data_IF_974462496751
#
_entry.id   IF_974462496751
#
_cell.length_a   1.000
_cell.length_b   1.000
_cell.length_c   1.000
_cell.angle_alpha   90.00
_cell.angle_beta   90.00
_cell.angle_gamma   90.00
#
_symmetry.space_group_name_H-M   'P 1'
#
loop_
_entity.id
_entity.type
_entity.pdbx_description
1 polymer ?
#
# COMPACT_ATOMS: atom_id res chain seq x y z
N UNK A 1 34.94 51.44 -18.27
CA UNK A 1 33.35 51.38 -17.03
C UNK A 1 33.56 49.49 -16.99
N UNK A 2 33.71 49.13 -15.87
CA UNK A 2 33.69 47.78 -15.57
C UNK A 2 32.06 47.58 -14.23
N UNK A 3 31.10 47.00 -15.71
CA UNK A 3 29.86 47.36 -14.47
C UNK A 3 29.93 45.62 -13.69
N UNK A 4 30.67 46.23 -12.15
CA UNK A 4 30.15 45.79 -11.22
C UNK A 4 28.82 44.61 -10.50
N UNK A 5 28.63 43.52 -11.38
CA UNK A 5 27.33 43.25 -11.30
C UNK A 5 28.50 41.51 -10.03
N UNK A 6 28.53 42.22 -8.60
CA UNK A 6 28.97 41.27 -7.72
C UNK A 6 27.81 40.94 -7.05
N UNK A 7 26.70 40.10 -7.91
CA UNK A 7 25.54 39.47 -7.07
C UNK A 7 26.12 38.21 -6.80
N UNK A 8 26.65 38.04 -5.57
CA UNK A 8 27.51 36.72 -4.83
C UNK A 8 27.02 35.68 -5.25
N UNK A 9 27.74 34.44 -6.01
CA UNK A 9 26.89 33.00 -5.70
C UNK A 9 26.84 33.12 -4.60
N UNK A 10 27.82 33.22 -3.28
CA UNK A 10 27.20 33.01 -2.15
C UNK A 10 25.93 33.28 -1.61
N UNK A 11 25.17 34.68 -2.25
CA UNK A 11 23.87 35.34 -1.17
C UNK A 11 22.72 34.54 -2.12
N UNK A 12 22.95 34.16 -3.46
CA UNK A 12 22.35 33.35 -4.15
C UNK A 12 21.92 31.58 -3.52
N UNK A 13 23.13 31.00 -2.73
CA UNK A 13 23.03 29.83 -2.45
C UNK A 13 22.45 29.94 -1.01
N UNK A 14 22.67 31.64 -0.17
CA UNK A 14 22.16 31.43 1.44
C UNK A 14 20.85 31.49 1.07
N UNK A 15 20.29 32.16 -0.18
CA UNK A 15 18.72 32.51 -0.25
C UNK A 15 17.85 31.29 -0.59
N UNK A 16 18.91 30.21 -1.25
CA UNK A 16 18.37 28.59 -1.53
C UNK A 16 18.46 27.95 0.07
N UNK A 17 18.99 27.92 0.60
CA UNK A 17 19.14 27.22 2.07
C UNK A 17 18.22 27.56 2.67
N UNK A 18 17.24 29.06 2.89
CA UNK A 18 16.35 29.52 3.13
C UNK A 18 14.93 28.93 3.13
N UNK A 19 14.73 28.86 1.79
CA UNK A 19 13.41 28.52 0.97
C UNK A 19 13.89 27.05 1.17
N UNK A 20 15.06 25.95 0.99
CA UNK A 20 14.49 24.94 0.73
C UNK A 20 14.01 24.72 2.81
N UNK A 21 14.66 25.53 3.61
CA UNK A 21 14.45 25.23 5.24
C UNK A 21 12.37 26.08 5.25
N UNK A 22 11.79 26.77 4.82
CA UNK A 22 10.87 27.42 4.26
C UNK A 22 9.84 26.08 4.64
N UNK A 23 10.18 25.33 3.18
CA UNK A 23 9.56 24.95 2.31
C UNK A 23 9.37 22.89 3.30
N UNK A 24 10.81 22.47 3.54
CA UNK A 24 10.86 21.69 5.04
C UNK A 24 9.99 22.09 5.96
N UNK A 25 10.01 22.77 6.43
CA UNK A 25 9.16 23.87 7.96
C UNK A 25 7.75 23.39 7.04
N UNK A 26 7.08 24.24 6.29
CA UNK A 26 5.73 24.17 5.51
C UNK A 26 5.46 22.43 5.49
N UNK A 27 6.17 21.53 4.59
CA UNK A 27 5.84 20.13 4.50
C UNK A 27 5.43 19.22 5.72
N UNK A 28 6.23 19.91 6.98
CA UNK A 28 6.26 19.31 8.11
C UNK A 28 4.85 19.53 8.59
N UNK A 29 4.93 21.02 8.37
CA UNK A 29 3.07 21.71 9.07
C UNK A 29 1.94 20.98 8.51
N UNK A 30 1.99 20.81 7.12
CA UNK A 30 1.04 19.66 6.67
C UNK A 30 1.01 18.70 7.12
N UNK A 31 2.20 17.73 7.23
CA UNK A 31 2.34 16.39 8.38
C UNK A 31 1.52 16.81 9.41
N UNK A 32 1.80 17.48 10.05
CA UNK A 32 1.47 17.78 11.08
C UNK A 32 0.10 17.85 11.28
N UNK A 33 -0.52 18.71 10.12
CA UNK A 33 -2.11 19.25 10.64
C UNK A 33 -2.99 18.15 9.89
N UNK A 34 -2.48 16.74 9.54
CA UNK A 34 -2.67 15.22 8.96
C UNK A 34 -2.48 14.53 10.13
N UNK A 35 -3.14 14.30 11.00
CA UNK A 35 -3.20 13.36 12.13
C UNK A 35 -3.28 12.15 11.51
N UNK A 36 -3.92 11.61 10.93
CA UNK A 36 -4.39 10.19 10.36
C UNK A 36 -3.29 9.48 9.67
N UNK A 37 -2.07 10.48 9.46
CA UNK A 37 -1.03 9.50 8.43
C UNK A 37 -0.01 8.92 9.25
N UNK A 38 0.09 9.40 10.26
CA UNK A 38 1.05 8.81 11.36
C UNK A 38 1.06 6.94 11.62
N UNK A 39 -0.21 6.42 10.96
CA UNK A 39 0.05 5.62 11.43
C UNK A 39 0.26 4.72 9.82
N UNK A 40 0.16 4.96 8.66
CA UNK A 40 1.07 4.23 7.58
C UNK A 40 2.35 4.03 7.68
N UNK A 41 3.21 4.83 7.75
CA UNK A 41 4.27 4.85 7.76
C UNK A 41 5.60 3.72 8.38
N UNK A 42 4.72 2.90 9.63
CA UNK A 42 4.79 2.03 10.53
C UNK A 42 4.60 0.40 9.64
N UNK A 43 3.06 0.36 8.71
CA UNK A 43 2.42 -0.59 8.11
C UNK A 43 3.00 -1.06 6.86
N UNK A 44 4.00 -0.12 6.71
CA UNK A 44 4.28 -0.21 5.07
C UNK A 44 5.17 -1.11 4.85
N UNK A 45 5.58 -1.88 5.47
CA UNK A 45 6.61 -3.06 5.86
C UNK A 45 6.33 -4.14 6.36
N UNK A 46 5.07 -4.45 6.74
CA UNK A 46 4.45 -5.76 7.23
C UNK A 46 4.02 -7.07 5.82
N UNK A 47 3.45 -6.55 5.13
CA UNK A 47 3.02 -7.29 4.25
C UNK A 47 3.98 -8.20 2.79
N UNK A 48 5.49 -7.99 3.15
CA UNK A 48 6.23 -8.60 2.06
C UNK A 48 6.77 -10.44 2.91
N UNK A 49 6.09 -10.11 3.80
CA UNK A 49 6.31 -11.71 4.25
C UNK A 49 5.38 -13.05 4.20
N UNK A 50 4.38 -12.73 3.18
CA UNK A 50 3.72 -13.77 3.26
C UNK A 50 3.46 -14.27 1.48
N UNK A 51 4.79 -13.99 1.05
CA UNK A 51 4.76 -14.06 -0.56
C UNK A 51 6.30 -15.17 -0.81
N UNK A 52 7.31 -15.71 0.13
CA UNK A 52 8.56 -16.00 -0.30
C UNK A 52 8.16 -18.10 -0.11
N UNK A 53 7.66 -18.39 -1.54
CA UNK A 53 8.22 -19.89 -1.47
C UNK A 53 9.80 -20.52 -1.23
N UNK A 54 9.75 -21.17 0.10
CA UNK A 54 11.08 -21.77 0.75
C UNK A 54 11.64 -22.59 -0.49
N UNK A 55 12.66 -22.05 -1.54
CA UNK A 55 13.71 -22.52 -1.70
C UNK A 55 14.34 -23.30 -1.04
N UNK A 56 15.22 -24.33 -1.34
CA UNK A 56 15.82 -25.52 -0.34
C UNK A 56 17.41 -24.75 -0.65
N UNK A 57 17.71 -24.15 0.25
CA UNK A 57 19.50 -24.03 0.58
C UNK A 57 20.34 -25.52 0.15
N UNK A 58 20.99 -24.54 -0.78
CA UNK A 58 22.27 -25.86 -1.10
C UNK A 58 23.66 -25.13 -1.13
N UNK A 59 24.11 -25.68 0.11
CA UNK A 59 25.11 -24.21 0.28
C UNK A 59 26.27 -25.07 -0.78
N UNK A 60 27.65 -24.28 -1.34
CA UNK A 60 28.50 -24.21 -1.25
C UNK A 60 29.58 -23.00 -1.27
N UNK A 61 30.47 -22.15 -0.66
CA UNK A 61 31.41 -21.31 -0.69
C UNK A 61 32.55 -21.05 -1.63
N UNK A 62 32.86 -20.65 -2.53
CA UNK A 62 33.87 -20.50 -3.12
C UNK A 62 35.26 -19.07 -3.18
N UNK A 63 35.68 -18.38 -2.62
CA UNK A 63 36.30 -17.17 -2.69
C UNK A 63 37.50 -17.51 -4.11
N UNK A 64 37.56 -16.50 -4.62
CA UNK A 64 39.09 -16.31 -5.00
C UNK A 64 38.96 -14.69 -5.95
N UNK A 65 39.81 -13.97 -5.37
CA UNK A 65 40.61 -13.15 -5.28
C UNK A 65 41.15 -13.13 -6.59
N UNK A 66 40.87 -11.29 -7.11
CA UNK A 66 42.28 -11.00 -8.21
C UNK A 66 42.54 -9.68 -7.98
N UNK A 67 43.55 -8.85 -7.30
CA UNK A 67 43.91 -7.40 -7.83
C UNK A 67 44.64 -7.08 -8.60
N UNK A 68 44.39 -6.12 -8.86
CA UNK A 68 45.27 -4.76 -10.02
C UNK A 68 45.23 -3.39 -9.11
N UNK A 69 46.78 -3.24 -8.65
CA UNK A 69 47.02 -1.80 -8.33
C UNK A 69 47.29 -0.70 -9.51
N UNK A 70 46.27 0.22 -9.39
CA UNK A 70 47.51 1.25 -10.19
C UNK A 70 47.37 2.43 -9.67
N UNK A 71 47.83 3.40 -9.23
CA UNK A 71 48.43 4.52 -8.78
C UNK A 71 47.44 5.80 -9.84
N UNK A 72 47.27 7.02 -8.82
CA UNK A 72 47.20 8.08 -9.63
C UNK A 72 46.98 8.85 -8.65
N UNK A 73 47.75 9.84 -7.89
CA UNK A 73 46.89 11.17 -7.18
C UNK A 73 46.78 11.69 -8.48
N UNK A 74 45.63 12.85 -7.61
CA UNK A 74 44.91 13.82 -8.98
C UNK A 74 43.80 14.37 -7.88
N UNK A 75 44.20 14.96 -6.89
CA UNK A 75 43.64 16.05 -6.14
C UNK A 75 42.69 17.02 -7.09
N UNK A 76 41.71 16.67 -7.72
CA UNK A 76 40.59 17.64 -8.82
C UNK A 76 39.42 17.94 -7.75
N UNK A 77 39.57 19.11 -7.34
CA UNK A 77 38.51 19.32 -6.56
C UNK A 77 37.08 19.26 -7.59
N UNK A 78 36.75 18.37 -8.06
CA UNK A 78 35.18 18.55 -8.67
C UNK A 78 34.47 18.96 -7.82
N UNK A 79 33.93 20.73 -8.42
CA UNK A 79 33.31 21.01 -8.40
C UNK A 79 31.66 20.73 -8.56
N UNK A 80 30.80 20.33 -7.34
CA UNK A 80 29.84 19.72 -7.33
C UNK A 80 28.80 20.09 -8.42
N UNK A 81 28.05 19.70 -8.86
CA UNK A 81 27.45 20.92 -9.93
C UNK A 81 26.42 21.37 -9.43
N UNK A 82 26.11 22.76 -9.38
CA UNK A 82 25.18 23.74 -8.58
C UNK A 82 24.28 23.54 -9.84
N UNK A 83 23.09 22.29 -9.10
CA UNK A 83 22.03 21.81 -9.29
C UNK A 83 21.43 23.81 -9.25
N UNK A 84 21.26 24.49 -10.07
CA UNK A 84 20.01 25.76 -10.17
C UNK A 84 18.72 24.87 -9.85
N UNK A 85 18.35 25.01 -8.61
CA UNK A 85 16.85 24.70 -8.06
C UNK A 85 16.14 25.80 -8.59
N UNK A 86 15.00 25.42 -9.76
CA UNK A 86 14.23 26.56 -10.28
C UNK A 86 13.36 26.34 -8.80
N UNK A 87 12.13 27.39 -8.95
CA UNK A 87 11.16 27.79 -8.16
C UNK A 87 10.14 27.23 -8.70
N UNK A 88 10.33 26.14 -9.41
CA UNK A 88 9.58 25.34 -10.84
C UNK A 88 9.34 23.43 -9.33
N UNK A 89 10.77 23.65 -8.78
CA UNK A 89 11.27 22.35 -8.18
C UNK A 89 10.59 22.29 -6.91
N UNK A 90 10.32 23.58 -6.09
CA UNK A 90 9.59 23.60 -4.77
C UNK A 90 7.95 23.36 -5.21
N UNK A 91 7.82 23.93 -5.99
CA UNK A 91 6.14 23.90 -6.75
C UNK A 91 5.94 22.39 -6.67
N UNK A 92 6.85 21.66 -7.58
CA UNK A 92 6.74 20.21 -7.89
C UNK A 92 6.90 19.89 -6.28
N UNK A 93 7.51 20.08 -5.37
CA UNK A 93 8.02 19.51 -4.36
C UNK A 93 6.44 19.04 -3.17
N UNK A 94 6.03 19.82 -3.23
CA UNK A 94 4.85 20.31 -2.80
C UNK A 94 3.52 19.58 -3.77
N UNK A 95 3.73 19.62 -4.70
CA UNK A 95 2.28 18.91 -5.29
C UNK A 95 2.87 17.67 -5.33
N UNK A 96 3.97 16.68 -5.51
CA UNK A 96 4.18 15.29 -5.00
C UNK A 96 4.00 15.04 -3.79
N UNK A 97 4.09 15.74 -2.40
CA UNK A 97 3.58 15.25 -1.31
C UNK A 97 2.49 15.45 -1.39
N UNK A 98 1.40 16.73 -1.59
CA UNK A 98 -0.15 16.27 -2.15
C UNK A 98 -0.64 15.21 -2.64
N UNK A 99 0.27 15.02 -3.94
CA UNK A 99 -0.29 13.50 -4.79
C UNK A 99 -0.18 12.59 -3.58
N UNK A 100 0.96 12.30 -3.12
CA UNK A 100 1.03 11.32 -2.26
C UNK A 100 0.42 11.13 -1.24
N UNK A 101 0.02 12.11 -0.67
CA UNK A 101 -0.94 11.97 0.70
C UNK A 101 -2.17 11.82 0.08
N UNK A 102 -2.74 12.12 -1.03
CA UNK A 102 -4.17 12.08 -1.89
C UNK A 102 -4.08 10.31 -2.41
N UNK A 103 -3.33 9.27 -2.42
CA UNK A 103 -2.72 8.37 -2.70
C UNK A 103 -2.90 7.32 -1.66
N UNK A 104 -2.22 7.97 -0.61
CA UNK A 104 -2.28 7.42 0.95
C UNK A 104 -3.83 7.53 1.59
N UNK A 105 -4.65 8.07 1.04
CA UNK A 105 -6.12 8.42 1.43
C UNK A 105 -6.79 7.46 0.39
N UNK A 106 -6.64 7.33 -0.37
CA UNK A 106 -7.48 6.31 -1.52
C UNK A 106 -6.73 4.65 -0.94
N UNK A 107 -5.93 4.56 0.02
CA UNK A 107 -5.35 2.82 0.00
C UNK A 107 -5.96 2.97 1.24
N UNK A 108 -6.01 3.88 2.32
CA UNK A 108 -6.86 3.87 3.60
C UNK A 108 -8.89 3.47 3.34
N UNK A 109 -8.96 3.95 2.52
CA UNK A 109 -10.54 4.48 2.52
C UNK A 109 -11.09 2.50 1.50
N UNK A 110 -9.79 2.22 0.71
CA UNK A 110 -10.27 0.97 -0.28
C UNK A 110 -9.91 0.12 1.58
N UNK A 111 -8.82 0.08 2.48
CA UNK A 111 -8.45 -0.80 3.14
C UNK A 111 -9.78 -1.16 4.24
N UNK A 112 -10.37 0.08 4.68
CA UNK A 112 -11.83 -0.16 5.23
C UNK A 112 -12.84 -0.47 4.70
N UNK A 113 -12.76 -0.31 3.45
CA UNK A 113 -13.70 -1.45 2.57
C UNK A 113 -13.67 -2.68 2.25
N UNK A 114 -12.13 -3.27 2.39
CA UNK A 114 -11.68 -4.43 2.45
C UNK A 114 -12.27 -5.49 3.97
N UNK A 115 -12.09 -4.59 5.28
CA UNK A 115 -12.31 -4.75 6.00
C UNK A 115 -13.72 -5.18 6.49
N UNK A 116 -14.86 -4.10 5.44
CA UNK A 116 -16.23 -4.09 5.47
C UNK A 116 -16.70 -5.67 5.04
N UNK A 117 -16.45 -6.06 3.95
CA UNK A 117 -16.60 -7.22 2.93
C UNK A 117 -16.10 -8.40 3.61
N UNK A 118 -14.87 -8.45 4.19
CA UNK A 118 -14.43 -9.60 5.45
C UNK A 118 -15.32 -9.48 6.47
N UNK A 119 -15.89 -8.88 6.92
CA UNK A 119 -17.18 -8.84 7.72
C UNK A 119 -18.17 -9.51 7.78
N UNK A 120 -18.79 -8.58 6.10
CA UNK A 120 -19.92 -9.03 5.32
C UNK A 120 -19.83 -10.69 4.83
N UNK A 121 -18.66 -11.38 4.54
CA UNK A 121 -18.75 -12.71 4.25
C UNK A 121 -18.81 -13.26 5.61
N UNK A 122 -17.79 -13.52 6.71
CA UNK A 122 -17.95 -13.67 8.19
C UNK A 122 -19.54 -13.86 8.48
N UNK A 123 -20.47 -13.14 8.24
CA UNK A 123 -21.61 -13.44 8.31
C UNK A 123 -22.40 -13.95 7.77
N UNK A 124 -22.29 -14.40 6.13
CA UNK A 124 -22.82 -14.98 5.44
C UNK A 124 -22.10 -16.75 5.66
N UNK A 125 -20.84 -16.75 5.87
CA UNK A 125 -20.30 -17.99 6.72
C UNK A 125 -20.93 -18.55 7.67
N UNK A 126 -21.31 -17.48 8.63
CA UNK A 126 -22.24 -17.78 9.94
C UNK A 126 -23.88 -18.25 9.43
N UNK A 127 -23.97 -17.61 8.32
CA UNK A 127 -25.26 -17.73 8.47
C UNK A 127 -25.40 -18.98 7.49
N UNK A 128 -24.76 -19.76 6.91
CA UNK A 128 -24.39 -20.72 6.06
C UNK A 128 -24.42 -21.89 7.02
N UNK A 129 -23.25 -21.61 8.10
CA UNK A 129 -23.40 -22.59 8.89
C UNK A 129 -24.64 -23.03 9.43
N UNK A 130 -25.51 -22.10 10.01
CA UNK A 130 -27.35 -22.05 10.83
C UNK A 130 -27.77 -22.86 9.85
N UNK A 131 -27.91 -22.86 8.46
CA UNK A 131 -28.64 -23.37 7.53
C UNK A 131 -28.26 -24.85 7.73
N UNK A 132 -27.18 -25.13 7.68
CA UNK A 132 -26.60 -26.73 7.78
C UNK A 132 -27.12 -27.20 9.32
N UNK A 133 -27.01 -26.57 9.97
CA UNK A 133 -27.77 -26.93 11.46
C UNK A 133 -29.21 -27.11 11.19
N UNK A 134 -30.18 -26.08 10.84
CA UNK A 134 -31.42 -26.35 10.34
C UNK A 134 -31.86 -27.66 10.13
N UNK A 135 -31.00 -27.72 8.91
CA UNK A 135 -31.02 -28.68 7.88
C UNK A 135 -30.69 -30.30 8.53
N UNK A 136 -30.00 -30.21 9.57
CA UNK A 136 -30.11 -31.44 10.48
C UNK A 136 -30.60 -31.69 11.69
N UNK A 137 -31.09 -30.52 12.34
CA UNK A 137 -32.69 -30.30 12.77
C UNK A 137 -33.98 -30.88 12.38
N UNK A 138 -34.07 -30.93 11.17
CA UNK A 138 -34.97 -30.72 10.17
C UNK A 138 -34.91 -32.40 9.83
N UNK A 139 -34.37 -32.77 9.54
CA UNK A 139 -33.56 -34.12 9.23
C UNK A 139 -33.73 -35.39 10.26
N UNK A 140 -33.08 -34.93 11.34
CA UNK A 140 -33.59 -35.55 12.84
C UNK A 140 -35.21 -35.90 13.32
N UNK A 141 -35.79 -34.43 12.77
CA UNK A 141 -37.15 -34.69 13.05
C UNK A 141 -37.83 -34.94 12.24
N UNK A 142 -37.56 -35.81 11.08
CA UNK A 142 -38.53 -35.98 9.80
C UNK A 142 -39.19 -36.95 9.98
N UNK A 143 -40.13 -37.47 10.04
CA UNK A 143 -40.93 -38.69 10.23
C UNK A 143 -41.52 -38.67 8.63
N UNK A 144 -41.46 -39.61 8.26
CA UNK A 144 -41.51 -40.77 6.57
C UNK A 144 -42.61 -40.49 6.16
N UNK A 145 -42.73 -39.88 4.87
CA UNK A 145 -44.13 -39.74 4.36
C UNK A 145 -44.32 -38.29 4.71
N UNK A 146 -43.78 -37.36 4.82
CA UNK A 146 -44.36 -35.57 5.32
C UNK A 146 -43.75 -34.86 4.15
N UNK A 147 -43.89 -34.82 3.12
CA UNK A 147 -43.32 -33.92 1.89
C UNK A 147 -43.22 -32.11 2.44
N UNK A 148 -43.87 -31.83 3.70
CA UNK A 148 -43.42 -30.76 3.99
C UNK A 148 -42.05 -30.44 4.76
N UNK A 149 -41.24 -31.54 5.00
CA UNK A 149 -40.03 -31.69 5.24
C UNK A 149 -38.62 -31.28 4.10
N UNK A 150 -39.13 -32.29 3.24
CA UNK A 150 -38.72 -31.54 2.00
C UNK A 150 -38.81 -30.75 0.87
N UNK A 151 -40.05 -30.04 1.11
CA UNK A 151 -39.91 -28.60 0.84
C UNK A 151 -39.13 -27.94 1.63
N UNK A 152 -39.33 -27.95 2.56
CA UNK A 152 -38.19 -26.95 3.77
C UNK A 152 -36.77 -27.26 3.93
N UNK A 153 -36.33 -28.38 3.29
CA UNK A 153 -35.30 -28.72 3.05
C UNK A 153 -34.32 -28.81 1.71
N UNK A 154 -35.43 -28.26 0.34
CA UNK A 154 -35.19 -27.79 -0.76
C UNK A 154 -35.06 -26.20 -0.83
N UNK A 155 -35.93 -25.41 0.48
CA UNK A 155 -35.52 -24.25 0.43
C UNK A 155 -34.31 -23.96 1.50
N UNK A 156 -33.96 -24.58 2.13
CA UNK A 156 -32.74 -24.41 3.19
C UNK A 156 -31.32 -24.32 1.96
N UNK A 157 -31.33 -25.54 0.89
CA UNK A 157 -30.66 -25.88 -0.01
C UNK A 157 -30.40 -25.03 -0.93
N UNK A 158 -31.19 -24.13 -1.60
CA UNK A 158 -31.09 -22.97 -2.16
C UNK A 158 -30.75 -21.70 -1.68
N UNK A 159 -31.21 -21.81 -0.32
CA UNK A 159 -30.73 -20.29 0.09
C UNK A 159 -28.61 -20.82 0.21
N UNK A 160 -28.43 -21.68 1.01
CA UNK A 160 -27.22 -22.29 1.29
C UNK A 160 -26.56 -22.30 -0.18
N UNK A 161 -26.83 -22.61 -1.27
CA UNK A 161 -26.01 -21.92 -3.08
C UNK A 161 -25.80 -21.02 -3.25
N UNK A 162 -27.07 -19.81 -2.99
CA UNK A 162 -27.20 -18.55 -3.04
C UNK A 162 -26.32 -18.17 -1.96
N UNK A 163 -26.21 -18.21 -0.85
CA UNK A 163 -24.74 -17.68 0.09
C UNK A 163 -23.77 -18.18 0.06
N UNK A 164 -23.48 -19.18 -0.82
CA UNK A 164 -22.00 -19.35 -1.38
C UNK A 164 -21.92 -18.49 -2.72
N UNK A 165 -22.49 -18.41 -3.29
CA UNK A 165 -22.58 -17.57 -4.63
C UNK A 165 -22.38 -16.27 -4.46
N UNK A 166 -23.18 -15.56 -3.87
CA UNK A 166 -22.52 -14.01 -2.89
C UNK A 166 -20.95 -13.96 -2.44
N UNK A 167 -20.90 -14.86 -1.39
CA UNK A 167 -19.78 -14.52 -1.01
C UNK A 167 -18.36 -15.04 -2.04
N UNK A 168 -18.61 -15.76 -3.18
CA UNK A 168 -17.78 -16.06 -4.26
C UNK A 168 -17.84 -14.24 -4.91
N UNK A 169 -18.51 -13.46 -5.08
CA UNK A 169 -18.90 -12.31 -5.31
C UNK A 169 -17.80 -11.12 -4.31
N UNK A 170 -18.23 -11.49 -3.36
CA UNK A 170 -17.84 -10.10 -1.90
C UNK A 170 -16.06 -10.79 -2.63
N UNK A 171 -15.51 -11.78 -2.14
CA UNK A 171 -14.51 -12.13 -2.36
C UNK A 171 -13.53 -11.90 -3.68
N UNK A 172 -14.29 -12.08 -4.96
CA UNK A 172 -13.41 -11.39 -6.36
C UNK A 172 -13.53 -9.88 -5.83
N UNK A 173 -14.71 -9.26 -5.08
CA UNK A 173 -14.65 -7.26 -4.89
C UNK A 173 -13.24 -7.21 -4.32
N UNK A 174 -13.13 -8.23 -2.91
CA UNK A 174 -11.97 -7.91 -1.94
C UNK A 174 -10.76 -8.41 -2.38
N UNK A 175 -10.29 -9.27 -4.12
CA UNK A 175 -9.11 -8.99 -4.26
C UNK A 175 -9.08 -8.51 -5.46
N UNK A 176 -10.06 -7.38 -5.96
CA UNK A 176 -10.18 -6.27 -6.96
C UNK A 176 -9.42 -5.28 -5.82
N UNK A 177 -10.12 -4.78 -4.63
CA UNK A 177 -9.52 -4.22 -4.10
C UNK A 177 -8.50 -4.24 -3.80
N UNK A 178 -7.68 -4.93 -2.85
CA UNK A 178 -6.45 -5.49 -3.19
C UNK A 178 -5.45 -5.49 -4.08
N UNK A 179 -5.71 -5.60 -5.88
CA UNK A 179 -5.12 -5.04 -6.69
C UNK A 179 -4.94 -3.69 -6.73
N UNK A 180 -6.28 -2.80 -6.75
CA UNK A 180 -5.93 -1.54 -6.21
C UNK A 180 -5.33 -1.12 -5.41
N UNK A 181 -4.71 -1.35 -4.68
CA UNK A 181 -3.89 -1.31 -3.47
C UNK A 181 -2.52 -1.29 -3.48
N UNK A 182 -2.31 -2.26 -4.01
CA UNK A 182 -0.97 -2.08 -4.81
C UNK A 182 -0.62 -1.40 -6.04
N UNK A 183 -1.71 -1.46 -6.82
CA UNK A 183 -1.87 0.13 -7.84
C UNK A 183 -1.32 1.17 -7.39
N UNK A 184 -1.94 1.51 -6.02
CA UNK A 184 -1.73 2.72 -5.85
C UNK A 184 -0.35 2.72 -4.88
N UNK A 185 0.13 1.54 -4.44
CA UNK A 185 1.68 1.69 -4.02
C UNK A 185 2.61 1.69 -5.11
N UNK A 186 2.46 1.10 -6.04
CA UNK A 186 3.44 1.51 -7.16
C UNK A 186 3.07 2.74 -8.08
N UNK A 187 2.33 3.80 -7.86
CA UNK A 187 1.87 4.86 -8.10
C UNK A 187 2.68 5.73 -6.81
N UNK A 188 2.76 5.48 -5.66
CA UNK A 188 3.19 6.62 -4.63
C UNK A 188 4.49 6.24 -5.02
N UNK A 189 5.27 5.14 -5.90
CA UNK A 189 6.73 5.24 -5.68
C UNK A 189 7.13 6.06 -6.96
N UNK A 190 6.14 6.02 -7.90
CA UNK A 190 6.61 6.85 -9.07
C UNK A 190 6.34 8.09 -8.86
N UNK A 191 5.51 8.39 -8.39
CA UNK A 191 5.45 10.20 -8.20
C UNK A 191 6.77 10.53 -6.78
#
# INVERSE_FOLDING_TARGET
MSSSSDYSDAVAAQLRVNIDHEVALFLVRLKSLGVDDLVEDEIEGFETETSRPTAPKTSVPTNSSSSSSSSRVGSSREKAPQQIIEISDVSDQIENYLEKKKLSQKQRDKRAEINRLEEEMADLDLQKHNLLNNAEIQRVSHVIGNVSTDIELNKILERYRASGVERAKLDIERQRLMDGIRRLQQKKRES
#
